data_IF_724462333367
#
_entry.id   IF_724462333367
#
_cell.length_a   1.000
_cell.length_b   1.000
_cell.length_c   1.000
_cell.angle_alpha   90.00
_cell.angle_beta   90.00
_cell.angle_gamma   90.00
#
_symmetry.space_group_name_H-M   'P 1'
#
loop_
_entity.id
_entity.type
_entity.pdbx_description
1 polymer ?
#
# COMPACT_ATOMS: atom_id res chain seq x y z
N UNK A 1 22.18 22.88 -43.96
CA UNK A 1 22.54 23.33 -45.53
C UNK A 1 23.97 22.74 -45.83
N UNK A 2 24.28 20.93 -45.89
CA UNK A 2 25.53 20.54 -46.87
C UNK A 2 25.35 20.79 -47.61
N UNK A 3 25.89 21.86 -48.66
CA UNK A 3 25.67 21.27 -50.40
C UNK A 3 27.15 20.65 -50.72
N UNK A 4 26.96 19.14 -51.31
CA UNK A 4 27.49 18.35 -51.27
C UNK A 4 28.80 18.97 -52.30
N UNK A 5 29.74 19.09 -51.71
CA UNK A 5 30.96 19.64 -52.55
C UNK A 5 31.09 18.85 -54.05
N UNK A 6 30.11 19.41 -55.02
CA UNK A 6 30.72 18.32 -56.38
C UNK A 6 32.07 18.61 -57.07
N UNK A 7 33.21 17.28 -56.92
CA UNK A 7 34.52 17.81 -57.26
C UNK A 7 34.00 17.00 -58.63
N UNK A 8 34.66 17.80 -59.65
CA UNK A 8 34.86 18.03 -60.58
C UNK A 8 35.87 17.52 -61.27
N UNK A 9 35.94 16.17 -61.68
CA UNK A 9 37.50 15.42 -61.71
C UNK A 9 38.00 16.19 -63.32
N UNK A 10 37.14 16.36 -64.17
CA UNK A 10 37.53 16.83 -65.57
C UNK A 10 38.24 18.35 -65.13
N UNK A 11 37.81 19.24 -64.85
CA UNK A 11 37.88 20.48 -64.51
C UNK A 11 39.43 20.68 -63.44
N UNK A 12 39.99 19.40 -62.46
CA UNK A 12 40.80 19.47 -61.32
C UNK A 12 41.70 18.98 -62.53
N UNK A 13 41.64 17.80 -63.60
CA UNK A 13 42.70 17.30 -64.45
C UNK A 13 43.19 18.80 -65.14
N UNK A 14 42.30 19.09 -65.95
CA UNK A 14 42.80 20.43 -66.97
C UNK A 14 43.71 21.28 -65.74
N UNK A 15 43.03 21.77 -64.75
CA UNK A 15 43.63 22.71 -63.94
C UNK A 15 45.67 22.08 -63.56
N UNK A 16 45.50 20.68 -63.30
CA UNK A 16 46.49 20.51 -63.38
C UNK A 16 47.37 20.26 -64.45
N UNK A 17 46.72 20.31 -65.29
CA UNK A 17 47.62 19.90 -67.05
C UNK A 17 48.31 21.55 -67.17
N UNK A 18 47.49 22.47 -66.93
CA UNK A 18 48.01 23.28 -67.47
C UNK A 18 49.15 24.59 -66.24
N UNK A 19 48.93 23.45 -65.01
CA UNK A 19 50.02 24.11 -64.08
C UNK A 19 51.59 22.99 -64.18
N UNK A 20 51.49 22.37 -65.48
CA UNK A 20 52.80 21.94 -65.92
C UNK A 20 53.36 20.42 -65.44
N UNK A 21 51.62 19.37 -64.82
CA UNK A 21 51.88 18.33 -64.49
C UNK A 21 51.54 17.72 -66.10
N UNK A 22 51.93 16.26 -66.29
CA UNK A 22 51.80 16.03 -67.80
C UNK A 22 50.75 14.98 -67.44
N UNK A 23 49.42 15.73 -69.02
CA UNK A 23 48.21 15.00 -69.00
C UNK A 23 47.47 13.32 -68.40
N UNK A 24 48.80 12.67 -68.87
CA UNK A 24 47.82 11.54 -68.36
C UNK A 24 48.61 10.75 -66.74
N UNK A 25 49.52 11.86 -65.75
CA UNK A 25 49.50 11.91 -64.72
C UNK A 25 48.34 13.28 -63.90
N UNK A 26 47.70 13.97 -64.71
CA UNK A 26 46.93 15.31 -63.80
C UNK A 26 45.74 14.31 -63.73
N UNK A 27 45.10 13.25 -65.01
CA UNK A 27 43.87 12.67 -65.01
C UNK A 27 43.70 11.33 -63.96
N UNK A 28 45.11 10.54 -63.56
CA UNK A 28 45.60 9.63 -62.90
C UNK A 28 45.11 10.52 -61.05
N UNK A 29 46.20 11.72 -61.00
CA UNK A 29 45.57 12.41 -59.84
C UNK A 29 44.05 13.07 -59.48
N UNK A 30 43.41 13.24 -60.28
CA UNK A 30 41.77 13.61 -60.53
C UNK A 30 41.12 12.09 -60.03
N UNK A 31 41.26 11.46 -60.99
CA UNK A 31 40.64 10.04 -60.79
C UNK A 31 40.48 10.26 -59.23
N UNK A 32 42.04 9.13 -59.13
CA UNK A 32 42.26 9.16 -57.54
C UNK A 32 41.74 9.87 -56.42
N UNK A 33 41.65 10.68 -56.78
CA UNK A 33 41.00 12.04 -55.90
C UNK A 33 39.04 11.68 -55.62
N UNK A 34 38.42 11.96 -57.13
CA UNK A 34 37.57 11.75 -57.23
C UNK A 34 36.77 10.33 -56.56
N UNK A 35 37.74 9.03 -56.27
CA UNK A 35 37.23 8.00 -55.67
C UNK A 35 37.17 8.40 -54.56
N UNK A 36 38.36 8.70 -53.69
CA UNK A 36 38.18 8.91 -52.42
C UNK A 36 37.46 10.13 -51.66
N UNK A 37 36.96 11.04 -53.00
CA UNK A 37 35.92 12.02 -52.43
C UNK A 37 34.38 11.12 -52.26
N UNK A 38 34.57 10.32 -53.82
CA UNK A 38 33.07 9.71 -53.79
C UNK A 38 32.77 8.52 -52.58
N UNK A 39 33.97 8.17 -51.98
CA UNK A 39 33.48 7.14 -51.09
C UNK A 39 33.17 7.76 -49.87
N UNK A 40 33.85 9.66 -49.78
CA UNK A 40 33.38 10.60 -48.03
C UNK A 40 31.71 10.54 -48.63
N UNK A 41 31.64 10.79 -49.65
CA UNK A 41 29.77 11.39 -50.08
C UNK A 41 29.20 10.02 -49.06
N UNK A 42 29.32 8.48 -50.00
CA UNK A 42 28.87 7.24 -49.43
C UNK A 42 28.70 7.17 -48.26
N UNK A 43 29.96 7.90 -47.13
CA UNK A 43 29.85 7.50 -45.59
C UNK A 43 28.65 8.59 -45.03
N UNK A 44 28.89 9.88 -45.56
CA UNK A 44 27.67 11.12 -45.30
C UNK A 44 26.60 10.41 -45.40
N UNK A 45 25.80 9.79 -46.32
CA UNK A 45 24.96 9.14 -46.84
C UNK A 45 24.41 7.65 -45.09
N UNK A 46 25.59 6.76 -45.27
CA UNK A 46 25.21 5.99 -43.68
C UNK A 46 24.86 6.79 -42.72
N UNK A 47 25.87 7.65 -42.45
CA UNK A 47 25.64 8.25 -41.29
C UNK A 47 24.48 9.09 -40.95
N UNK A 48 23.86 9.67 -42.50
CA UNK A 48 22.62 10.09 -42.47
C UNK A 48 21.46 8.63 -41.85
N UNK A 49 21.53 7.63 -42.56
CA UNK A 49 21.18 7.17 -42.07
C UNK A 49 20.55 5.55 -41.11
N UNK A 50 21.91 5.96 -40.47
CA UNK A 50 22.11 5.43 -38.36
C UNK A 50 21.37 6.68 -38.21
N UNK A 51 21.65 7.89 -38.42
CA UNK A 51 20.85 9.24 -37.11
C UNK A 51 19.24 8.59 -37.66
N UNK A 52 18.53 8.56 -38.61
CA UNK A 52 17.43 8.59 -38.92
C UNK A 52 17.08 7.69 -38.03
N UNK A 53 17.77 6.00 -37.97
CA UNK A 53 17.75 4.79 -38.06
C UNK A 53 17.33 4.66 -35.86
N UNK A 54 18.82 5.38 -35.46
CA UNK A 54 18.64 5.75 -33.93
C UNK A 54 17.91 6.25 -33.74
N UNK A 55 17.38 8.02 -33.97
CA UNK A 55 16.24 8.43 -34.09
C UNK A 55 15.03 7.80 -33.43
N UNK A 56 14.60 6.97 -34.36
CA UNK A 56 13.92 5.97 -34.82
C UNK A 56 13.42 5.27 -33.46
N UNK A 57 14.42 4.47 -33.30
CA UNK A 57 14.61 3.56 -31.96
C UNK A 57 14.23 4.15 -30.64
N UNK A 58 14.83 5.21 -30.38
CA UNK A 58 14.94 6.44 -29.61
C UNK A 58 13.16 6.94 -29.30
N UNK A 59 13.22 6.72 -30.00
CA UNK A 59 11.66 7.26 -30.20
C UNK A 59 10.33 5.94 -29.87
N UNK A 60 10.73 4.64 -30.20
CA UNK A 60 10.24 3.61 -30.01
C UNK A 60 10.19 3.12 -28.67
N UNK A 61 11.98 3.51 -27.87
CA UNK A 61 12.07 3.60 -26.37
C UNK A 61 11.16 4.56 -25.66
N UNK A 62 11.17 4.98 -25.91
CA UNK A 62 10.85 6.56 -24.81
C UNK A 62 9.16 6.32 -24.97
N UNK A 63 8.30 5.90 -26.22
CA UNK A 63 7.14 5.47 -26.11
C UNK A 63 6.65 4.09 -25.59
N UNK A 64 7.54 3.31 -25.36
CA UNK A 64 7.84 1.72 -24.86
C UNK A 64 7.85 2.39 -22.93
N UNK A 65 8.69 3.25 -23.09
CA UNK A 65 8.93 3.70 -21.80
C UNK A 65 7.61 4.19 -21.05
N UNK A 66 6.89 5.30 -21.66
CA UNK A 66 5.87 5.75 -21.45
C UNK A 66 4.80 4.79 -21.17
N UNK A 67 4.43 4.15 -21.97
CA UNK A 67 3.43 2.44 -22.23
C UNK A 67 3.51 2.27 -20.84
N UNK A 68 4.37 1.42 -20.49
CA UNK A 68 5.41 0.56 -19.44
C UNK A 68 5.06 1.67 -17.92
N UNK A 69 5.42 2.73 -17.96
CA UNK A 69 4.90 4.07 -16.90
C UNK A 69 3.79 4.01 -16.83
N UNK A 70 2.97 4.57 -17.30
CA UNK A 70 1.69 4.16 -17.46
C UNK A 70 0.25 2.92 -17.04
N UNK A 71 1.06 2.31 -17.45
CA UNK A 71 0.95 0.82 -16.94
C UNK A 71 1.29 0.56 -15.41
N UNK A 72 2.20 0.96 -14.77
CA UNK A 72 2.75 0.41 -13.32
C UNK A 72 1.94 1.68 -12.92
N UNK A 73 1.60 3.28 -13.05
CA UNK A 73 0.84 3.87 -12.28
C UNK A 73 -0.89 3.24 -12.54
N UNK A 74 -1.38 2.43 -13.44
CA UNK A 74 -2.75 2.09 -13.06
C UNK A 74 -2.83 0.85 -11.89
N UNK A 75 -1.73 -0.05 -11.83
CA UNK A 75 -1.25 -0.84 -11.15
C UNK A 75 -1.07 -0.47 -9.98
N UNK A 76 -0.06 0.23 -9.96
CA UNK A 76 -0.23 1.12 -8.27
C UNK A 76 -1.95 1.73 -7.47
N UNK A 77 -2.61 2.79 -8.40
CA UNK A 77 -3.80 2.96 -8.02
C UNK A 77 -4.85 1.65 -7.96
N UNK A 78 -4.77 0.56 -8.51
CA UNK A 78 -5.34 -0.69 -8.29
C UNK A 78 -4.66 -1.38 -6.94
N UNK A 79 -4.02 -1.10 -6.76
CA UNK A 79 -3.28 -1.81 -5.48
C UNK A 79 -4.01 -0.85 -4.38
N UNK A 80 -3.38 0.38 -4.40
CA UNK A 80 -4.44 1.32 -3.24
C UNK A 80 -5.46 0.92 -2.92
N UNK A 81 -6.51 0.88 -4.11
CA UNK A 81 -7.92 0.29 -3.70
C UNK A 81 -8.54 -0.84 -3.21
N UNK A 82 -7.42 -1.24 -3.39
CA UNK A 82 -7.38 -2.94 -2.86
C UNK A 82 -7.35 -3.05 -1.48
N UNK A 83 -5.79 -2.00 -1.19
CA UNK A 83 -5.48 -1.62 0.32
C UNK A 83 -6.78 -1.19 1.13
N UNK A 84 -7.41 -0.20 0.65
CA UNK A 84 -8.09 0.71 1.36
C UNK A 84 -9.33 -0.15 1.34
N UNK A 85 -9.98 -0.74 0.40
CA UNK A 85 -10.98 -1.56 0.52
C UNK A 85 -10.63 -3.09 1.47
N UNK A 86 -9.48 -3.46 1.74
CA UNK A 86 -9.15 -4.31 2.95
C UNK A 86 -9.02 -4.07 4.38
N UNK A 87 -8.61 -2.28 4.42
CA UNK A 87 -8.43 -1.83 5.68
C UNK A 87 -9.76 -1.42 6.34
N UNK A 88 -10.57 -0.98 4.94
CA UNK A 88 -11.96 -0.99 5.75
C UNK A 88 -12.86 -2.30 5.95
N UNK A 89 -12.50 -3.34 5.96
CA UNK A 89 -12.87 -4.72 6.15
C UNK A 89 -12.75 -5.08 7.13
N UNK A 90 -11.18 -5.04 7.74
CA UNK A 90 -10.67 -5.07 8.71
C UNK A 90 -10.65 -4.70 9.95
N UNK A 91 -11.40 -2.99 9.64
CA UNK A 91 -11.80 -2.01 10.84
C UNK A 91 -13.43 -2.32 11.35
N UNK A 92 -14.34 -2.86 9.80
CA UNK A 92 -16.13 -3.68 10.35
C UNK A 92 -15.65 -5.01 11.18
N UNK A 93 -14.88 -5.63 10.47
CA UNK A 93 -14.69 -7.21 11.27
C UNK A 93 -14.12 -6.75 12.50
N UNK A 94 -13.16 -5.46 13.13
CA UNK A 94 -12.86 -5.45 14.34
C UNK A 94 -14.23 -5.13 15.19
N UNK A 95 -14.96 -3.66 14.66
CA UNK A 95 -15.59 -3.17 15.61
C UNK A 95 -16.67 -4.26 15.32
N UNK A 96 -17.22 -5.17 14.64
CA UNK A 96 -18.33 -6.17 14.71
C UNK A 96 -17.48 -6.96 16.32
N UNK A 97 -16.33 -7.64 16.24
CA UNK A 97 -15.78 -8.44 17.20
C UNK A 97 -15.73 -7.60 18.76
N UNK A 98 -15.67 -6.19 18.57
CA UNK A 98 -15.91 -5.48 19.87
C UNK A 98 -16.90 -5.55 20.53
N UNK A 99 -17.76 -4.94 19.52
CA UNK A 99 -19.52 -5.25 19.85
C UNK A 99 -19.94 -5.89 20.84
N UNK A 100 -19.57 -7.39 19.94
CA UNK A 100 -19.61 -8.86 20.59
C UNK A 100 -19.23 -9.29 21.58
N UNK A 101 -18.16 -8.47 22.18
CA UNK A 101 -17.44 -9.26 22.97
C UNK A 101 -17.78 -8.01 24.38
N UNK A 102 -18.66 -6.80 23.99
CA UNK A 102 -19.17 -5.61 25.08
C UNK A 102 -20.15 -6.81 25.31
N UNK A 103 -21.24 -6.58 24.73
CA UNK A 103 -22.65 -7.69 24.86
C UNK A 103 -21.95 -8.67 25.23
N UNK A 104 -21.18 -9.74 25.53
CA UNK A 104 -20.39 -10.90 26.09
C UNK A 104 -20.39 -10.41 27.88
N UNK A 105 -19.82 -8.94 28.02
CA UNK A 105 -19.51 -8.68 29.19
C UNK A 105 -20.71 -7.80 30.59
N UNK A 106 -21.43 -7.61 28.98
CA UNK A 106 -22.33 -6.79 30.07
C UNK A 106 -23.74 -8.05 30.33
N UNK A 107 -24.04 -9.00 29.76
CA UNK A 107 -24.73 -10.32 29.68
C UNK A 107 -23.84 -11.60 30.90
N UNK A 108 -22.75 -11.28 30.89
CA UNK A 108 -22.38 -11.75 32.09
C UNK A 108 -22.16 -11.24 33.72
N UNK A 109 -21.89 -9.99 33.55
CA UNK A 109 -22.52 -8.82 34.48
C UNK A 109 -23.41 -8.69 34.96
N UNK A 110 -24.49 -8.83 34.41
CA UNK A 110 -25.68 -8.48 35.00
C UNK A 110 -26.02 -10.60 35.37
N UNK A 111 -25.41 -11.23 34.74
CA UNK A 111 -25.96 -12.82 35.12
C UNK A 111 -25.12 -12.77 36.99
N UNK A 112 -23.93 -12.09 37.30
CA UNK A 112 -23.12 -11.89 38.36
C UNK A 112 -24.11 -10.94 39.38
N UNK A 113 -24.64 -10.25 38.81
CA UNK A 113 -25.38 -9.56 39.38
C UNK A 113 -26.58 -10.14 40.15
N UNK A 114 -27.19 -10.61 39.65
CA UNK A 114 -28.31 -11.55 39.52
C UNK A 114 -28.41 -12.35 40.76
N UNK A 115 -27.02 -13.20 40.64
CA UNK A 115 -26.58 -14.07 41.56
C UNK A 115 -26.24 -13.27 42.96
N UNK A 116 -25.87 -12.43 42.69
CA UNK A 116 -25.66 -11.68 43.83
C UNK A 116 -26.64 -11.49 44.84
N UNK A 117 -27.41 -10.94 44.11
CA UNK A 117 -29.20 -10.31 44.39
C UNK A 117 -29.42 -11.79 45.67
N UNK A 118 -29.49 -12.80 44.58
CA UNK A 118 -30.29 -14.35 44.69
C UNK A 118 -29.62 -14.76 46.04
N UNK A 119 -28.16 -14.21 46.33
CA UNK A 119 -27.48 -14.83 48.03
C UNK A 119 -27.68 -13.59 48.92
N UNK A 120 -28.00 -12.62 48.18
CA UNK A 120 -28.35 -11.74 49.31
C UNK A 120 -29.69 -11.57 49.71
N UNK A 121 -30.93 -12.14 49.26
CA UNK A 121 -32.17 -12.60 49.47
C UNK A 121 -32.20 -13.56 50.42
N UNK A 122 -31.49 -14.83 50.12
CA UNK A 122 -31.46 -15.64 50.80
C UNK A 122 -30.63 -15.69 52.25
N UNK A 123 -29.68 -14.83 52.49
CA UNK A 123 -28.91 -14.50 54.09
C UNK A 123 -29.85 -13.11 54.57
N UNK A 124 -30.38 -12.61 53.95
CA UNK A 124 -32.18 -12.28 54.30
C UNK A 124 -32.96 -12.71 55.40
N UNK A 125 -33.23 -13.82 54.47
CA UNK A 125 -34.74 -14.69 54.38
C UNK A 125 -34.13 -15.65 55.88
N UNK A 126 -32.33 -16.67 55.61
CA UNK A 126 -32.11 -16.62 56.81
C UNK A 126 -31.48 -16.25 58.04
N UNK A 127 -31.48 -14.80 58.12
CA UNK A 127 -31.27 -13.73 59.19
C UNK A 127 -32.60 -13.26 60.13
N UNK A 128 -33.43 -13.14 59.27
CA UNK A 128 -35.13 -12.90 59.33
C UNK A 128 -35.40 -14.38 60.48
N UNK A 129 -35.18 -15.56 59.46
CA UNK A 129 -35.46 -16.51 60.50
C UNK A 129 -35.17 -16.65 61.80
N UNK A 130 -34.06 -16.84 62.15
CA UNK A 130 -32.98 -17.00 62.93
C UNK A 130 -33.27 -15.81 63.84
N UNK A 131 -33.34 -14.22 63.50
CA UNK A 131 -33.87 -13.27 64.15
C UNK A 131 -35.50 -13.84 65.13
N UNK A 132 -36.40 -14.40 64.58
CA UNK A 132 -37.67 -14.86 65.14
C UNK A 132 -37.66 -15.91 65.72
N UNK A 133 -36.49 -16.91 65.63
CA UNK A 133 -36.29 -17.88 66.43
C UNK A 133 -36.05 -17.02 68.26
N UNK A 134 -34.64 -15.86 67.93
CA UNK A 134 -34.57 -15.67 69.33
C UNK A 134 -35.58 -14.86 69.75
N UNK A 135 -36.19 -14.13 68.98
CA UNK A 135 -37.52 -13.37 69.63
C UNK A 135 -38.18 -14.18 70.49
N UNK A 136 -38.21 -15.26 69.51
CA UNK A 136 -39.34 -16.21 70.36
C UNK A 136 -38.74 -17.00 71.66
N UNK A 137 -37.29 -17.29 71.66
CA UNK A 137 -37.15 -18.09 72.91
C UNK A 137 -36.66 -16.66 73.98
N UNK A 138 -36.30 -15.27 73.99
CA UNK A 138 -36.56 -14.51 74.67
C UNK A 138 -37.90 -14.36 75.34
N UNK A 139 -39.03 -14.06 74.74
CA UNK A 139 -39.83 -14.30 74.86
C UNK A 139 -40.44 -15.29 75.79
N UNK A 140 -40.22 -16.19 75.42
CA UNK A 140 -40.56 -17.74 76.60
C UNK A 140 -39.33 -17.40 77.87
N UNK A 141 -38.32 -17.21 77.66
CA UNK A 141 -37.41 -17.39 79.09
C UNK A 141 -37.87 -16.08 80.20
N UNK A 142 -38.53 -14.72 79.41
CA UNK A 142 -38.88 -13.85 80.13
C UNK A 142 -39.97 -14.13 80.72
N UNK A 143 -41.04 -14.89 79.86
CA UNK A 143 -42.64 -15.43 80.82
C UNK A 143 -42.05 -16.11 82.25
N UNK A 144 -41.12 -17.38 81.77
CA UNK A 144 -40.70 -18.38 82.42
C UNK A 144 -40.09 -17.77 83.98
N UNK A 145 -39.39 -16.43 83.68
CA UNK A 145 -38.30 -15.97 84.82
C UNK A 145 -39.54 -14.79 85.76
N UNK A 146 -40.73 -14.40 85.03
CA UNK A 146 -41.88 -13.59 85.42
C UNK A 146 -42.93 -15.02 86.24
N UNK A 147 -42.89 -16.01 85.69
CA UNK A 147 -44.02 -16.59 86.68
C UNK A 147 -43.36 -17.08 87.89
N UNK A 148 -41.54 -17.67 88.21
CA UNK A 148 -41.00 -17.81 89.30
C UNK A 148 -41.08 -16.47 89.77
N UNK A 149 -40.65 -15.53 89.81
CA UNK A 149 -40.58 -14.43 90.63
C UNK A 149 -41.78 -13.83 91.31
N UNK A 150 -42.99 -14.67 90.76
CA UNK A 150 -44.48 -14.44 91.10
C UNK A 150 -44.83 -15.12 91.99
N UNK A 151 -44.25 -16.89 91.56
CA UNK A 151 -44.63 -17.84 92.97
C UNK A 151 -43.34 -17.92 94.34
N UNK A 152 -42.51 -17.31 94.03
CA UNK A 152 -41.48 -16.32 95.24
C UNK A 152 -42.18 -15.65 95.89
N UNK A 153 -42.70 -14.63 95.25
CA UNK A 153 -43.55 -13.72 95.59
C UNK A 153 -44.64 -13.57 96.77
N UNK A 154 -45.43 -14.90 96.37
CA UNK A 154 -46.66 -15.73 97.32
C UNK A 154 -46.15 -16.55 98.30
N UNK A 155 -44.83 -16.69 98.53
CA UNK A 155 -44.55 -17.61 99.77
C UNK A 155 -44.13 -16.36 100.66
#
# INVERSE_FOLDING_TARGET
MHMPIQFDTLDYAKRLASAGVPTQQAEAHATALGEVLGSVVVVHGELAALEHNLLGEIKLVAQKVDTQAGALELKIGALELRLDTRIDALERKFNTRLDALEQKFDTKLEALEQKLDARLERLDLRHGADMKHVYWMMSTLILLNLGILSKLMLQ
#
